data_IF_598117509291
#
_entry.id   IF_598117509291
#
_cell.length_a   1.000
_cell.length_b   1.000
_cell.length_c   1.000
_cell.angle_alpha   90.00
_cell.angle_beta   90.00
_cell.angle_gamma   90.00
#
_symmetry.space_group_name_H-M   'P 1'
#
loop_
_entity.id
_entity.type
_entity.pdbx_description
1 polymer ?
#
# COMPACT_ATOMS: atom_id res chain seq x y z
N UNK A 1 63.15 -4.08 -9.06
CA UNK A 1 63.32 -5.29 -9.67
C UNK A 1 61.92 -5.31 -9.78
N UNK A 2 61.27 -5.54 -11.34
CA UNK A 2 61.25 -6.64 -12.03
C UNK A 2 59.71 -6.97 -11.72
N UNK A 3 58.73 -6.93 -12.40
CA UNK A 3 58.28 -6.60 -13.89
C UNK A 3 57.05 -7.60 -14.04
N UNK A 4 55.66 -6.90 -13.90
CA UNK A 4 55.38 -6.73 -15.67
C UNK A 4 54.83 -7.86 -16.32
N UNK A 5 53.84 -8.35 -16.65
CA UNK A 5 53.34 -8.30 -18.33
C UNK A 5 51.34 -9.09 -17.82
N UNK A 6 50.78 -7.66 -18.64
CA UNK A 6 50.51 -7.52 -19.82
C UNK A 6 49.72 -9.27 -20.47
N UNK A 7 48.19 -9.07 -20.52
CA UNK A 7 47.40 -9.88 -22.15
C UNK A 7 46.50 -10.08 -22.19
N UNK A 8 46.43 -8.85 -23.40
CA UNK A 8 44.93 -8.89 -24.09
C UNK A 8 44.77 -10.44 -24.87
N UNK A 9 43.45 -10.13 -24.72
CA UNK A 9 43.03 -10.82 -26.54
C UNK A 9 41.90 -10.30 -26.61
N UNK A 10 41.74 -10.31 -27.61
CA UNK A 10 40.73 -9.43 -28.80
C UNK A 10 40.12 -10.77 -29.20
N UNK A 11 38.78 -10.59 -29.38
CA UNK A 11 38.12 -11.54 -31.01
C UNK A 11 36.74 -10.79 -31.13
N UNK A 12 35.67 -10.26 -31.46
CA UNK A 12 35.50 -9.42 -32.90
C UNK A 12 34.92 -11.04 -33.92
N UNK A 13 33.33 -10.96 -33.59
CA UNK A 13 32.56 -11.41 -35.04
C UNK A 13 31.42 -11.30 -34.34
N UNK A 14 30.63 -10.75 -35.00
CA UNK A 14 29.65 -9.95 -36.20
C UNK A 14 28.63 -11.07 -36.78
N UNK A 15 27.34 -10.88 -36.79
CA UNK A 15 26.22 -11.37 -38.28
C UNK A 15 25.33 -11.80 -37.52
N UNK A 16 24.05 -11.29 -37.65
CA UNK A 16 23.07 -10.67 -38.60
C UNK A 16 22.37 -12.18 -39.18
N UNK A 17 20.70 -11.99 -39.23
CA UNK A 17 20.38 -11.97 -40.02
C UNK A 17 18.86 -12.42 -39.72
N UNK A 18 17.81 -11.63 -39.89
CA UNK A 18 16.50 -12.41 -39.59
C UNK A 18 16.40 -12.69 -41.39
N UNK A 19 15.22 -13.68 -41.43
CA UNK A 19 13.95 -13.14 -41.57
C UNK A 19 12.45 -13.67 -41.72
N UNK A 20 11.44 -12.47 -41.83
CA UNK A 20 10.43 -12.48 -42.03
C UNK A 20 9.40 -14.06 -42.96
N UNK A 21 8.76 -14.71 -42.66
CA UNK A 21 7.73 -15.37 -42.86
C UNK A 21 6.17 -15.61 -43.06
N UNK A 22 5.64 -14.18 -43.94
CA UNK A 22 4.34 -14.69 -44.18
C UNK A 22 3.82 -15.52 -44.76
N UNK A 23 3.11 -16.61 -44.71
CA UNK A 23 2.47 -17.21 -45.40
C UNK A 23 0.85 -16.53 -45.60
N UNK A 24 0.40 -16.35 -46.82
CA UNK A 24 -0.82 -15.59 -47.49
C UNK A 24 -1.62 -17.31 -48.12
N UNK A 25 -3.35 -16.65 -47.33
CA UNK A 25 -3.83 -17.53 -48.32
C UNK A 25 -4.49 -17.29 -49.56
N UNK A 26 -4.27 -18.57 -50.24
CA UNK A 26 -4.99 -18.05 -51.75
C UNK A 26 -6.54 -18.70 -52.13
N UNK A 27 -6.94 -17.35 -52.63
CA UNK A 27 -8.44 -17.23 -53.29
C UNK A 27 -8.78 -18.07 -54.58
N UNK A 28 -9.73 -18.48 -55.25
CA UNK A 28 -10.52 -18.04 -56.58
C UNK A 28 -9.79 -18.88 -57.16
N UNK A 29 -10.64 -19.41 -58.32
CA UNK A 29 -10.42 -20.06 -59.78
C UNK A 29 -11.79 -21.14 -60.15
N UNK A 30 -12.27 -19.98 -60.49
CA UNK A 30 -13.44 -20.67 -61.58
C UNK A 30 -12.99 -21.46 -63.15
N UNK A 31 -14.26 -21.84 -63.46
CA UNK A 31 -14.64 -21.85 -64.95
C UNK A 31 -14.44 -23.56 -65.45
N UNK A 32 -15.69 -23.73 -65.98
CA UNK A 32 -16.48 -23.74 -67.26
C UNK A 32 -16.41 -25.03 -68.15
N UNK A 33 -17.50 -25.37 -68.53
CA UNK A 33 -17.79 -25.76 -69.67
C UNK A 33 -17.73 -27.78 -69.80
N UNK A 34 -19.06 -28.21 -70.39
CA UNK A 34 -18.79 -28.79 -71.61
C UNK A 34 -19.81 -29.77 -71.38
N UNK A 35 -21.15 -29.71 -72.00
CA UNK A 35 -22.03 -30.08 -73.32
C UNK A 35 -22.41 -31.66 -72.83
N UNK A 36 -23.66 -31.94 -73.30
CA UNK A 36 -24.25 -32.75 -73.93
C UNK A 36 -24.35 -34.30 -74.25
N UNK A 37 -25.64 -35.43 -74.11
CA UNK A 37 -27.19 -34.96 -74.68
C UNK A 37 -27.36 -36.32 -73.92
N UNK A 38 -28.65 -36.18 -74.35
CA UNK A 38 -29.90 -36.85 -74.95
C UNK A 38 -30.26 -38.43 -74.25
N UNK A 39 -31.15 -38.17 -73.82
CA UNK A 39 -33.04 -39.03 -74.21
C UNK A 39 -33.18 -40.44 -73.60
N UNK A 40 -34.23 -40.40 -73.11
CA UNK A 40 -35.50 -40.39 -73.22
C UNK A 40 -35.76 -42.13 -71.97
N UNK A 41 -37.06 -42.16 -71.38
CA UNK A 41 -38.35 -42.63 -71.41
C UNK A 41 -38.28 -43.74 -70.55
N UNK A 42 -39.14 -43.58 -70.14
CA UNK A 42 -40.75 -44.23 -69.09
C UNK A 42 -40.38 -44.85 -68.26
N UNK A 43 -41.23 -44.24 -67.02
CA UNK A 43 -42.68 -44.94 -66.68
C UNK A 43 -42.56 -46.09 -65.66
N UNK A 44 -42.46 -46.13 -64.67
CA UNK A 44 -44.17 -45.93 -63.79
C UNK A 44 -43.71 -46.41 -62.27
N UNK A 45 -44.36 -45.87 -61.63
CA UNK A 45 -45.90 -46.11 -60.27
C UNK A 45 -44.88 -46.79 -59.65
N UNK A 46 -44.66 -46.17 -58.44
CA UNK A 46 -45.53 -47.13 -57.07
C UNK A 46 -45.25 -46.08 -56.15
N UNK A 47 -45.92 -45.72 -55.34
CA UNK A 47 -46.35 -45.14 -53.85
C UNK A 47 -45.80 -46.04 -52.81
N UNK A 48 -45.18 -45.42 -51.80
CA UNK A 48 -45.11 -45.72 -50.15
C UNK A 48 -43.77 -45.26 -49.46
N UNK A 49 -44.15 -44.26 -48.70
CA UNK A 49 -43.79 -44.60 -47.07
C UNK A 49 -42.59 -43.74 -47.14
N UNK A 50 -43.37 -42.10 -46.79
CA UNK A 50 -42.63 -40.99 -45.88
C UNK A 50 -42.29 -41.22 -44.79
N UNK A 51 -41.12 -42.24 -44.66
CA UNK A 51 -40.18 -42.18 -43.24
C UNK A 51 -39.89 -40.45 -43.00
N UNK A 52 -40.19 -39.99 -41.60
CA UNK A 52 -39.93 -38.90 -41.26
C UNK A 52 -38.49 -39.06 -40.74
N UNK A 53 -37.65 -39.17 -41.07
CA UNK A 53 -35.95 -39.28 -40.93
C UNK A 53 -36.08 -37.50 -39.54
N UNK A 54 -36.49 -38.25 -38.62
CA UNK A 54 -36.01 -37.23 -37.37
C UNK A 54 -34.42 -37.19 -37.19
N UNK A 55 -33.98 -35.99 -37.76
CA UNK A 55 -32.38 -35.44 -37.60
C UNK A 55 -33.04 -35.30 -35.92
N UNK A 56 -32.35 -36.70 -35.21
CA UNK A 56 -31.22 -36.53 -34.07
C UNK A 56 -30.29 -35.18 -34.38
N UNK A 57 -30.89 -34.48 -33.49
CA UNK A 57 -30.04 -33.29 -33.36
C UNK A 57 -29.03 -34.00 -32.64
N UNK A 58 -27.27 -34.37 -32.71
CA UNK A 58 -26.42 -34.92 -31.96
C UNK A 58 -26.42 -33.00 -31.16
N UNK A 59 -26.65 -33.50 -29.95
CA UNK A 59 -26.51 -32.37 -28.85
C UNK A 59 -24.85 -32.22 -28.92
N UNK A 60 -24.26 -31.65 -29.53
CA UNK A 60 -22.78 -31.23 -29.37
C UNK A 60 -22.38 -31.94 -28.02
N UNK A 61 -21.46 -32.53 -27.57
CA UNK A 61 -20.31 -33.12 -26.36
C UNK A 61 -19.92 -31.52 -26.03
N UNK A 62 -20.02 -30.44 -26.85
CA UNK A 62 -19.72 -28.88 -26.45
C UNK A 62 -20.71 -28.48 -25.63
N UNK A 63 -22.31 -28.92 -25.63
CA UNK A 63 -23.62 -28.48 -24.92
C UNK A 63 -23.27 -28.64 -23.07
N UNK A 64 -22.43 -29.99 -23.29
CA UNK A 64 -22.50 -30.69 -21.87
C UNK A 64 -21.70 -30.13 -20.84
N UNK A 65 -20.20 -29.49 -21.52
CA UNK A 65 -19.11 -28.46 -21.07
C UNK A 65 -19.22 -27.22 -21.00
N UNK A 66 -19.88 -27.23 -21.48
CA UNK A 66 -20.73 -25.37 -21.22
C UNK A 66 -21.23 -24.97 -20.11
N UNK A 67 -21.96 -25.89 -19.69
CA UNK A 67 -23.17 -25.61 -18.52
C UNK A 67 -22.40 -25.46 -17.01
N UNK A 68 -21.76 -26.19 -16.80
CA UNK A 68 -20.74 -26.33 -15.64
C UNK A 68 -19.65 -25.53 -15.65
N UNK A 69 -18.77 -25.39 -17.04
CA UNK A 69 -17.86 -24.19 -17.38
C UNK A 69 -18.86 -22.83 -16.83
N UNK A 70 -19.88 -22.86 -16.88
CA UNK A 70 -20.66 -20.93 -16.78
C UNK A 70 -20.91 -21.09 -15.07
N UNK A 71 -21.25 -22.31 -14.83
CA UNK A 71 -21.88 -22.49 -13.36
C UNK A 71 -20.16 -22.02 -12.49
N UNK A 72 -19.18 -22.62 -13.06
CA UNK A 72 -17.79 -22.50 -12.17
C UNK A 72 -17.57 -21.28 -12.51
N UNK A 73 -17.52 -20.29 -13.35
CA UNK A 73 -17.54 -18.61 -13.45
C UNK A 73 -18.11 -17.95 -12.54
N UNK A 74 -19.60 -18.34 -12.63
CA UNK A 74 -20.78 -17.79 -11.85
C UNK A 74 -20.34 -17.76 -10.53
N UNK A 75 -20.06 -19.02 -10.02
CA UNK A 75 -19.67 -19.10 -8.55
C UNK A 75 -18.03 -18.32 -8.12
N UNK A 76 -17.11 -18.33 -9.03
CA UNK A 76 -16.43 -17.54 -8.92
C UNK A 76 -16.25 -16.24 -8.70
N UNK A 77 -16.89 -15.65 -9.71
CA UNK A 77 -17.23 -14.15 -9.80
C UNK A 77 -17.92 -13.69 -8.56
N UNK A 78 -19.51 -14.24 -8.39
CA UNK A 78 -19.82 -14.29 -6.77
C UNK A 78 -18.98 -14.53 -5.42
N UNK A 79 -18.00 -15.61 -5.88
CA UNK A 79 -17.15 -15.44 -4.52
C UNK A 79 -16.01 -14.36 -4.40
N UNK A 80 -15.23 -14.24 -5.53
CA UNK A 80 -14.69 -12.87 -5.46
C UNK A 80 -15.33 -11.67 -5.28
N UNK A 81 -16.65 -11.19 -5.66
CA UNK A 81 -17.60 -10.61 -4.99
C UNK A 81 -17.54 -10.21 -3.25
N UNK A 82 -17.99 -11.52 -2.97
CA UNK A 82 -17.86 -11.63 -1.74
C UNK A 82 -16.35 -11.23 -0.82
N UNK A 83 -15.34 -11.70 -1.45
CA UNK A 83 -13.79 -11.45 -0.74
C UNK A 83 -13.70 -9.81 -0.88
N UNK A 84 -14.26 -9.12 -2.36
CA UNK A 84 -14.00 -7.87 -2.58
C UNK A 84 -15.49 -7.10 -1.40
N UNK A 85 -16.20 -7.04 -1.31
CA UNK A 85 -16.98 -6.75 -0.38
C UNK A 85 -16.44 -6.75 0.94
N UNK A 86 -16.06 -8.35 1.57
CA UNK A 86 -15.33 -7.89 3.03
C UNK A 86 -13.88 -7.14 3.32
N UNK A 87 -13.22 -7.08 1.87
CA UNK A 87 -12.02 -6.17 2.20
C UNK A 87 -12.48 -4.70 2.12
N UNK A 88 -13.24 -4.19 0.98
CA UNK A 88 -14.12 -2.72 1.86
C UNK A 88 -14.59 -2.94 2.72
N UNK A 89 -15.45 -3.60 3.25
CA UNK A 89 -15.87 -2.84 4.73
C UNK A 89 -15.20 -3.22 5.58
N UNK A 90 -13.83 -3.84 5.40
CA UNK A 90 -12.54 -3.65 6.96
C UNK A 90 -12.17 -2.22 6.16
N UNK A 91 -11.79 -1.79 4.93
CA UNK A 91 -11.62 -0.03 5.03
C UNK A 91 -12.66 0.70 5.64
N UNK A 92 -13.59 0.36 5.63
CA UNK A 92 -14.63 1.57 5.89
C UNK A 92 -14.41 1.12 7.69
N UNK A 93 -14.19 0.11 8.08
CA UNK A 93 -14.16 0.13 9.76
C UNK A 93 -13.14 0.70 10.20
N UNK A 94 -12.30 0.67 9.40
CA UNK A 94 -11.24 1.81 9.94
C UNK A 94 -10.75 3.44 9.67
N UNK A 95 -11.90 3.41 8.90
CA UNK A 95 -11.92 4.74 8.57
C UNK A 95 -13.11 5.45 9.70
N UNK A 96 -13.87 4.55 10.06
CA UNK A 96 -14.62 4.73 10.63
C UNK A 96 -14.53 5.16 12.27
N UNK A 97 -13.57 4.13 12.65
CA UNK A 97 -12.81 4.33 13.80
C UNK A 97 -11.64 5.60 13.55
N UNK A 98 -11.29 5.80 12.72
CA UNK A 98 -10.11 6.80 13.01
C UNK A 98 -11.18 7.81 13.44
N UNK A 99 -11.88 8.04 11.83
CA UNK A 99 -13.16 9.68 12.35
C UNK A 99 -13.90 9.83 13.83
N UNK A 100 -13.69 9.02 14.36
CA UNK A 100 -14.62 8.64 15.32
C UNK A 100 -13.43 9.38 16.72
N UNK A 101 -12.13 8.60 16.04
CA UNK A 101 -10.95 9.11 17.01
C UNK A 101 -11.14 11.03 17.07
N UNK A 102 -10.77 11.53 15.68
CA UNK A 102 -10.78 12.96 15.26
C UNK A 102 -11.79 13.64 15.97
N UNK A 103 -13.17 12.73 16.09
CA UNK A 103 -14.35 13.78 16.42
C UNK A 103 -14.36 13.55 18.02
N UNK A 104 -13.91 12.62 18.46
CA UNK A 104 -13.57 12.63 20.15
C UNK A 104 -12.68 13.76 20.70
N UNK A 105 -11.33 13.88 19.82
CA UNK A 105 -9.95 14.65 19.55
C UNK A 105 -10.66 16.22 20.06
N UNK A 106 -11.33 16.14 18.90
CA UNK A 106 -11.89 17.91 18.74
C UNK A 106 -12.58 18.59 19.37
N UNK A 107 -13.38 17.35 20.17
CA UNK A 107 -14.70 18.06 21.27
C UNK A 107 -13.97 18.96 22.33
N UNK A 108 -12.83 19.17 22.49
CA UNK A 108 -12.30 20.06 23.53
C UNK A 108 -12.26 21.84 22.98
N UNK A 109 -12.87 22.20 21.52
CA UNK A 109 -12.39 22.77 21.06
C UNK A 109 -13.93 23.43 20.53
N UNK A 110 -14.98 23.20 21.25
CA UNK A 110 -16.32 23.06 20.31
C UNK A 110 -17.22 24.22 21.26
N UNK A 111 -16.60 24.94 21.85
CA UNK A 111 -17.37 26.37 22.74
C UNK A 111 -16.58 27.57 22.34
N UNK A 112 -16.15 27.24 21.42
CA UNK A 112 -15.68 28.02 20.06
C UNK A 112 -15.90 28.45 18.61
N UNK A 113 -16.94 27.91 18.14
CA UNK A 113 -16.74 27.82 16.83
C UNK A 113 -18.22 28.70 16.60
N UNK A 114 -17.84 29.88 16.98
CA UNK A 114 -18.42 31.43 16.39
C UNK A 114 -17.97 32.18 15.91
N UNK A 115 -17.21 31.80 14.73
CA UNK A 115 -16.33 33.30 14.10
C UNK A 115 -14.74 32.79 13.75
N UNK A 116 -14.54 32.07 12.90
CA UNK A 116 -12.92 32.02 12.09
C UNK A 116 -12.97 31.36 10.78
N UNK A 117 -12.31 32.68 9.88
CA UNK A 117 -11.86 32.34 8.75
C UNK A 117 -10.70 31.14 8.78
N UNK A 118 -11.34 30.42 7.58
CA UNK A 118 -10.33 29.25 7.60
C UNK A 118 -8.99 29.65 7.37
N UNK A 119 -8.40 30.25 8.46
CA UNK A 119 -6.61 30.25 7.93
C UNK A 119 -6.14 28.95 9.28
N UNK A 120 -5.92 28.23 8.54
CA UNK A 120 -4.95 26.58 8.97
C UNK A 120 -4.07 27.20 10.17
N UNK A 121 -4.76 26.92 11.42
CA UNK A 121 -4.56 26.95 12.73
C UNK A 121 -3.32 26.79 13.21
N UNK A 122 -1.97 27.18 13.08
CA UNK A 122 -0.90 26.80 13.83
C UNK A 122 -1.01 25.56 14.54
N UNK A 123 -0.45 23.87 13.42
CA UNK A 123 -0.43 23.01 14.44
C UNK A 123 0.36 22.27 15.75
N UNK A 124 0.93 23.79 16.29
CA UNK A 124 1.51 23.79 17.57
C UNK A 124 0.39 24.08 18.32
N UNK A 125 -0.17 24.94 18.17
CA UNK A 125 -1.64 25.55 19.14
C UNK A 125 -2.23 24.53 19.15
N UNK A 126 -2.47 23.64 18.47
CA UNK A 126 -3.65 22.55 17.87
C UNK A 126 -3.72 21.38 19.67
N UNK A 127 -4.93 21.40 19.94
CA UNK A 127 -5.13 20.99 21.45
C UNK A 127 -5.99 19.12 21.14
N UNK A 128 -5.49 18.34 21.61
CA UNK A 128 -6.27 17.38 21.96
C UNK A 128 -6.78 16.64 23.52
N UNK A 129 -8.05 16.37 22.93
CA UNK A 129 -9.16 16.12 24.22
C UNK A 129 -8.31 14.36 24.36
N UNK A 130 -7.40 13.92 24.74
CA UNK A 130 -6.77 12.91 25.80
C UNK A 130 -7.38 12.55 26.84
N UNK A 131 -8.85 12.87 27.73
CA UNK A 131 -9.36 12.90 28.94
C UNK A 131 -10.57 12.16 28.02
N UNK A 132 -11.00 12.72 27.04
CA UNK A 132 -12.06 11.76 26.49
C UNK A 132 -11.45 10.62 25.16
N UNK A 133 -10.52 10.63 24.95
CA UNK A 133 -9.70 9.72 24.31
C UNK A 133 -9.59 8.61 24.94
N UNK A 134 -8.99 8.86 26.58
CA UNK A 134 -9.07 8.01 27.32
C UNK A 134 -9.96 7.28 28.29
N UNK A 135 -10.65 7.63 28.08
CA UNK A 135 -12.07 7.43 28.38
C UNK A 135 -12.19 5.91 27.75
N UNK A 136 -12.14 5.77 26.48
CA UNK A 136 -12.88 4.83 25.55
C UNK A 136 -11.45 3.64 25.76
N UNK A 137 -10.54 4.41 25.67
CA UNK A 137 -8.80 3.44 25.21
C UNK A 137 -7.93 4.03 26.39
N UNK A 138 -7.43 3.58 27.78
CA UNK A 138 -6.31 3.94 28.32
C UNK A 138 -5.19 4.19 28.11
N UNK A 139 -5.06 3.26 27.07
CA UNK A 139 -3.14 2.85 25.97
C UNK A 139 -3.34 4.37 25.17
N UNK A 140 -4.36 5.21 25.02
CA UNK A 140 -3.91 6.39 24.29
C UNK A 140 -2.76 7.55 24.87
N UNK A 141 -1.35 7.20 24.15
CA UNK A 141 -0.44 7.58 25.03
C UNK A 141 -0.47 9.07 24.14
N UNK A 142 -0.37 9.29 22.79
CA UNK A 142 -0.19 10.58 22.40
C UNK A 142 -1.16 10.72 20.76
N UNK A 143 -1.00 11.68 20.67
CA UNK A 143 -1.84 11.73 18.92
C UNK A 143 -0.58 12.17 17.72
N UNK A 144 -0.42 11.83 16.61
CA UNK A 144 0.04 12.00 15.66
C UNK A 144 -0.35 12.96 14.19
N UNK A 145 0.38 13.79 13.65
CA UNK A 145 -0.26 14.45 12.75
C UNK A 145 0.70 15.16 11.46
N UNK A 146 0.61 14.45 10.28
CA UNK A 146 1.28 14.96 9.28
C UNK A 146 0.39 16.00 8.46
N UNK A 147 1.27 16.88 8.36
CA UNK A 147 0.13 17.83 7.21
C UNK A 147 0.47 17.71 5.81
N UNK A 148 -0.86 17.89 5.07
CA UNK A 148 -0.81 17.33 3.77
C UNK A 148 -1.42 16.01 3.47
N UNK A 149 -0.74 15.12 4.60
CA UNK A 149 -1.26 13.63 4.36
C UNK A 149 -2.38 13.02 5.74
N UNK A 150 -2.91 12.13 5.19
CA UNK A 150 -3.94 11.04 5.93
C UNK A 150 -3.33 10.84 7.25
N UNK A 151 -1.98 11.27 7.45
CA UNK A 151 -1.92 11.04 9.25
C UNK A 151 -2.61 11.75 10.05
N UNK A 152 -3.22 11.30 10.90
CA UNK A 152 -4.00 12.10 11.60
C UNK A 152 -4.67 11.03 12.95
N UNK A 153 -4.20 10.35 13.75
CA UNK A 153 -4.18 9.39 14.34
C UNK A 153 -3.50 9.26 15.52
N UNK A 154 -4.55 8.65 16.62
CA UNK A 154 -4.10 8.46 17.93
C UNK A 154 -2.97 7.21 18.13
N UNK A 155 -2.26 7.66 18.84
CA UNK A 155 -1.00 6.59 19.09
C UNK A 155 -1.06 5.92 20.28
N UNK A 156 -1.19 4.53 20.15
CA UNK A 156 -1.40 3.49 21.28
C UNK A 156 -0.16 3.16 21.58
N UNK A 157 -0.15 3.14 23.30
CA UNK A 157 0.89 2.80 24.07
C UNK A 157 1.68 0.84 23.26
N UNK A 158 2.64 0.63 23.14
CA UNK A 158 3.35 -0.38 22.79
C UNK A 158 3.57 -1.46 23.62
N UNK A 159 2.80 -3.11 23.11
CA UNK A 159 3.27 -3.95 23.79
C UNK A 159 3.88 -4.99 23.22
N UNK A 160 4.74 -5.67 24.00
CA UNK A 160 5.60 -7.01 23.55
C UNK A 160 4.79 -7.70 22.86
N UNK A 161 3.24 -8.12 22.88
CA UNK A 161 2.70 -9.06 21.99
C UNK A 161 2.33 -8.63 20.79
N UNK A 162 2.66 -7.30 20.56
CA UNK A 162 2.23 -6.32 19.17
C UNK A 162 0.40 -6.12 18.90
N UNK A 163 -0.45 -6.02 19.88
CA UNK A 163 -1.45 -6.09 20.15
C UNK A 163 -2.49 -5.37 19.29
N UNK A 164 -1.92 -4.28 19.25
CA UNK A 164 -2.27 -2.99 18.00
C UNK A 164 -2.07 -2.88 16.92
N UNK A 165 -1.17 -4.26 16.34
CA UNK A 165 -1.26 -4.81 14.93
C UNK A 165 -1.88 -5.40 14.20
N UNK A 166 -3.72 -5.54 15.11
CA UNK A 166 -4.78 -6.35 14.46
C UNK A 166 -5.87 -5.88 15.15
N UNK A 167 -5.71 -4.68 16.25
CA UNK A 167 -6.65 -4.21 16.73
C UNK A 167 -6.38 -2.47 16.68
N UNK A 168 -7.95 -1.84 16.30
CA UNK A 168 -7.70 -0.61 16.19
C UNK A 168 -7.87 0.13 17.70
N UNK A 169 -7.91 1.46 17.68
CA UNK A 169 -7.56 2.13 18.74
C UNK A 169 -8.58 2.31 20.07
N UNK A 170 -10.09 0.89 19.64
CA UNK A 170 -10.94 0.88 19.88
C UNK A 170 -10.90 -0.43 20.67
N UNK A 171 -9.67 -1.14 20.77
CA UNK A 171 -9.08 -2.33 20.75
C UNK A 171 -10.04 -3.54 19.87
N UNK A 172 -10.77 -3.22 19.16
CA UNK A 172 -11.71 -3.91 18.52
C UNK A 172 -10.67 -5.01 16.90
N UNK A 173 -11.13 -5.72 17.11
CA UNK A 173 -10.60 -6.65 15.28
C UNK A 173 -10.42 -5.74 14.29
N UNK A 174 -8.76 -5.22 13.69
CA UNK A 174 -8.93 -4.69 12.79
C UNK A 174 -7.84 -4.94 11.81
N UNK A 175 -7.96 -4.98 10.57
CA UNK A 175 -6.70 -5.67 10.12
C UNK A 175 -6.10 -4.49 9.15
N UNK A 176 -6.41 -3.19 9.59
CA UNK A 176 -5.68 -2.68 9.65
C UNK A 176 -5.10 -1.25 10.83
N UNK A 177 -5.39 -2.42 11.52
CA UNK A 177 -4.72 -2.07 13.07
C UNK A 177 -4.72 -0.71 13.62
N UNK A 178 -4.05 -0.27 14.36
CA UNK A 178 -3.71 1.06 14.82
C UNK A 178 -2.42 1.59 14.60
N UNK A 179 -2.14 2.80 14.85
CA UNK A 179 -0.85 3.50 15.63
C UNK A 179 -0.11 3.07 16.67
N UNK A 180 1.01 2.49 16.83
CA UNK A 180 1.41 2.20 17.76
C UNK A 180 3.07 2.51 18.13
N UNK A 181 3.31 2.97 19.27
CA UNK A 181 4.72 2.96 19.70
C UNK A 181 5.41 1.68 19.93
N UNK A 182 6.67 1.59 19.50
CA UNK A 182 7.33 0.24 20.35
C UNK A 182 6.85 -0.09 21.53
N UNK A 183 7.36 -1.22 22.35
CA UNK A 183 6.84 -1.72 23.95
C UNK A 183 8.00 -1.36 24.55
N UNK A 184 9.65 -0.85 24.29
CA UNK A 184 10.80 -0.28 24.28
C UNK A 184 10.72 1.08 24.73
N UNK A 185 9.70 1.51 24.27
CA UNK A 185 9.79 3.73 24.42
C UNK A 185 8.72 4.02 25.48
N UNK A 186 9.19 4.87 25.91
CA UNK A 186 8.51 5.57 27.09
C UNK A 186 7.51 6.43 26.35
N UNK A 187 6.77 6.84 26.97
CA UNK A 187 5.33 7.81 26.50
C UNK A 187 5.54 9.21 26.43
N UNK A 188 6.59 9.79 26.67
CA UNK A 188 7.00 11.18 26.90
C UNK A 188 7.29 11.38 25.53
N UNK A 189 7.73 10.67 24.56
CA UNK A 189 8.70 10.87 23.51
C UNK A 189 9.84 11.75 23.90
N UNK A 190 10.79 11.11 24.76
CA UNK A 190 11.79 11.65 25.30
C UNK A 190 13.28 10.75 25.02
N UNK A 191 13.05 9.29 24.94
CA UNK A 191 14.06 8.63 24.47
C UNK A 191 15.09 9.22 23.03
N UNK A 192 16.07 8.64 22.87
CA UNK A 192 17.02 8.94 22.13
C UNK A 192 16.54 8.80 20.53
N UNK A 193 15.52 7.56 20.22
CA UNK A 193 14.60 7.31 19.49
C UNK A 193 13.33 6.32 19.68
N UNK A 194 12.60 7.45 19.14
CA UNK A 194 10.97 6.72 19.59
C UNK A 194 10.31 6.52 18.48
N UNK A 195 10.47 4.92 17.86
CA UNK A 195 9.59 4.23 17.04
C UNK A 195 8.43 4.03 17.01
N UNK A 196 7.61 4.53 16.18
CA UNK A 196 6.19 4.23 15.66
C UNK A 196 5.23 3.45 15.18
N UNK A 197 5.31 2.36 14.99
CA UNK A 197 4.64 1.87 13.94
C UNK A 197 3.09 1.97 13.24
N UNK A 198 2.84 1.42 11.85
CA UNK A 198 1.54 1.87 11.61
C UNK A 198 1.38 0.73 9.87
N UNK A 199 0.24 0.19 10.34
CA UNK A 199 0.25 -0.10 8.92
C UNK A 199 0.23 0.41 7.35
N UNK A 200 0.81 -0.25 6.65
CA UNK A 200 0.87 0.07 4.87
C UNK A 200 -0.40 -0.49 4.14
N UNK A 201 -1.64 0.60 3.90
CA UNK A 201 -3.17 0.43 3.65
C UNK A 201 -2.96 0.74 2.57
N UNK A 202 -3.51 0.28 1.23
CA UNK A 202 -3.55 0.09 -0.23
C UNK A 202 -4.21 1.96 -0.39
N UNK A 203 -5.39 2.25 0.69
CA UNK A 203 -6.18 3.71 0.59
C UNK A 203 -5.35 4.36 1.28
N UNK A 204 -3.96 4.55 1.36
CA UNK A 204 -3.62 5.68 1.91
C UNK A 204 -3.82 5.67 3.30
N UNK A 205 -4.71 5.54 3.95
CA UNK A 205 -4.67 5.37 5.60
C UNK A 205 -3.47 4.62 6.41
N UNK A 206 -3.88 5.18 7.99
CA UNK A 206 -2.33 4.68 8.57
C UNK A 206 -1.18 5.09 8.30
N UNK A 207 0.03 4.34 7.87
CA UNK A 207 1.05 4.75 7.43
C UNK A 207 1.20 4.51 5.92
N UNK A 208 0.18 3.94 5.14
CA UNK A 208 -0.14 3.51 3.55
C UNK A 208 0.57 4.75 2.76
N UNK A 209 0.21 6.10 3.07
CA UNK A 209 0.56 7.68 2.87
C UNK A 209 2.13 7.79 2.79
N UNK A 210 3.39 6.95 3.61
CA UNK A 210 4.42 6.77 3.65
C UNK A 210 4.96 6.78 2.53
N UNK A 211 4.46 6.01 2.02
CA UNK A 211 4.33 5.42 0.03
C UNK A 211 4.87 7.00 -0.25
N UNK A 212 4.43 7.54 -0.33
CA UNK A 212 4.82 9.29 -1.24
C UNK A 212 5.89 10.08 -0.82
N UNK A 213 6.25 9.59 0.34
CA UNK A 213 7.94 9.95 0.83
C UNK A 213 8.70 9.34 -0.14
N UNK A 214 8.49 8.66 -1.00
CA UNK A 214 9.75 8.02 -2.20
C UNK A 214 9.35 8.95 -3.00
N UNK A 215 9.08 10.18 -3.66
CA UNK A 215 9.02 11.74 -4.20
C UNK A 215 10.18 12.11 -3.78
N UNK A 216 10.24 12.76 -4.04
CA UNK A 216 11.58 13.79 -3.26
C UNK A 216 10.91 14.94 -3.16
N UNK A 217 10.33 15.14 -4.21
CA UNK A 217 9.16 16.40 -4.05
C UNK A 217 8.32 16.53 -2.97
N UNK A 218 7.53 15.67 -3.23
CA UNK A 218 6.62 15.16 -1.46
C UNK A 218 7.52 15.44 -0.56
N UNK A 219 8.72 14.59 -0.32
CA UNK A 219 9.73 14.36 0.98
C UNK A 219 9.83 16.15 1.21
N UNK A 220 10.55 16.85 0.28
CA UNK A 220 10.42 18.14 0.51
C UNK A 220 9.61 19.29 1.17
N UNK A 221 8.40 18.77 0.31
CA UNK A 221 6.76 19.61 0.55
C UNK A 221 6.70 19.30 1.95
N UNK A 222 6.87 18.29 2.88
CA UNK A 222 6.41 17.81 4.07
C UNK A 222 7.68 17.72 5.36
N UNK A 223 8.40 18.95 5.64
CA UNK A 223 9.08 18.93 7.00
C UNK A 223 9.27 18.45 7.99
N UNK A 224 7.99 18.43 8.58
CA UNK A 224 7.38 18.25 9.86
C UNK A 224 6.19 17.40 10.34
N UNK A 225 6.61 16.78 11.02
CA UNK A 225 5.73 15.83 11.91
C UNK A 225 5.16 16.62 13.47
N UNK A 226 4.10 15.98 13.67
CA UNK A 226 3.81 16.95 14.68
C UNK A 226 3.43 15.61 15.80
N UNK A 227 4.01 15.55 17.02
CA UNK A 227 3.20 14.98 17.97
C UNK A 227 2.65 15.85 19.43
N UNK A 228 1.37 15.13 19.38
CA UNK A 228 0.79 15.77 21.14
C UNK A 228 0.53 14.92 21.90
N UNK A 229 0.98 15.10 23.08
CA UNK A 229 1.03 14.66 24.41
C UNK A 229 0.29 15.35 25.25
N UNK A 230 -0.50 14.83 26.49
CA UNK A 230 -1.50 15.67 27.47
C UNK A 230 0.05 16.61 27.72
N UNK A 231 0.57 16.40 28.12
CA UNK A 231 1.45 17.56 28.61
C UNK A 231 2.33 19.12 27.58
N UNK A 232 2.69 17.78 26.24
CA UNK A 232 3.15 19.17 25.14
C UNK A 232 3.07 18.71 23.79
N UNK A 233 3.12 19.67 23.46
CA UNK A 233 3.33 19.79 21.60
C UNK A 233 4.79 19.11 21.24
N UNK A 234 4.88 18.30 20.17
CA UNK A 234 6.42 18.17 20.31
C UNK A 234 6.33 18.27 18.39
N UNK A 235 7.07 19.05 17.63
CA UNK A 235 7.40 19.11 16.68
C UNK A 235 8.84 18.75 16.27
N UNK A 236 8.81 17.50 15.40
CA UNK A 236 9.86 16.91 14.60
C UNK A 236 9.86 17.43 13.35
N UNK A 237 11.18 17.69 13.00
CA UNK A 237 11.59 17.67 11.48
C UNK A 237 12.16 16.52 11.09
N UNK A 238 11.51 16.38 9.83
CA UNK A 238 12.11 15.38 9.09
C UNK A 238 13.15 15.52 8.25
N UNK A 239 14.32 14.35 8.63
CA UNK A 239 15.56 14.53 8.39
C UNK A 239 16.41 13.56 7.36
N UNK A 240 15.39 11.74 6.89
CA UNK A 240 15.82 11.40 6.26
C UNK A 240 14.44 10.83 5.65
N UNK A 241 14.32 9.85 4.73
CA UNK A 241 13.23 8.76 4.50
C UNK A 241 14.42 7.68 3.35
N UNK A 242 13.77 6.03 4.01
CA UNK A 242 14.63 5.27 3.37
C UNK A 242 13.51 4.17 3.32
N UNK A 243 14.11 2.75 2.96
CA UNK A 243 13.61 1.82 2.84
C UNK A 243 14.92 0.96 3.30
N UNK A 244 14.28 0.03 4.37
CA UNK A 244 15.58 -0.63 5.74
C UNK A 244 14.87 -2.00 5.64
N UNK A 245 16.28 -3.10 6.36
CA UNK A 245 15.66 -4.25 6.89
C UNK A 245 14.92 -4.21 8.83
N UNK A 246 13.91 -4.64 8.92
CA UNK A 246 13.65 -4.64 10.02
C UNK A 246 14.08 -5.07 10.98
N UNK A 247 15.65 -5.79 10.95
CA UNK A 247 16.56 -5.85 11.71
C UNK A 247 17.51 -4.65 11.67
N UNK A 248 17.82 -3.71 10.87
CA UNK A 248 18.54 -2.98 11.03
C UNK A 248 19.13 -2.43 11.98
N UNK A 249 20.01 -2.38 12.32
CA UNK A 249 20.50 -1.51 13.94
C UNK A 249 19.97 -0.23 14.16
N UNK A 250 19.20 0.08 13.33
CA UNK A 250 18.96 1.96 13.03
C UNK A 250 17.24 1.88 13.81
N UNK A 251 16.85 0.90 14.40
CA UNK A 251 15.94 0.28 15.09
C UNK A 251 15.96 0.47 16.87
N UNK A 252 17.23 1.02 17.23
CA UNK A 252 17.85 1.01 18.26
C UNK A 252 17.10 2.07 18.63
N UNK A 253 16.61 2.05 19.93
CA UNK A 253 15.81 3.37 20.59
C UNK A 253 16.68 3.92 21.67
N UNK A 254 18.07 3.48 22.12
CA UNK A 254 19.21 4.33 22.90
C UNK A 254 19.94 4.08 22.18
N UNK A 255 21.01 5.73 21.94
CA UNK A 255 21.60 5.61 20.55
C UNK A 255 23.15 6.09 21.16
N UNK A 256 23.92 5.05 21.89
CA UNK A 256 25.15 5.30 22.50
C UNK A 256 26.17 6.63 21.42
N UNK A 257 26.14 6.69 19.91
CA UNK A 257 27.02 7.61 19.18
C UNK A 257 25.92 7.97 18.36
N UNK A 258 25.57 9.17 19.00
CA UNK A 258 24.30 9.78 18.23
C UNK A 258 24.77 10.42 16.75
N UNK A 259 26.34 11.60 16.27
CA UNK A 259 26.80 11.72 15.62
C UNK A 259 27.15 10.49 14.83
N UNK A 260 27.54 9.59 14.88
CA UNK A 260 27.65 8.41 13.78
C UNK A 260 25.98 7.72 13.55
N UNK A 261 25.32 7.77 14.49
CA UNK A 261 24.30 7.26 13.92
C UNK A 261 23.22 7.70 12.61
N UNK A 262 22.97 9.14 13.26
CA UNK A 262 22.39 10.29 12.34
C UNK A 262 23.10 10.12 10.81
N UNK A 263 24.38 10.34 11.05
CA UNK A 263 25.63 10.24 9.92
C UNK A 263 25.09 8.76 9.03
N UNK A 264 24.89 7.47 9.52
CA UNK A 264 24.53 6.82 8.79
C UNK A 264 23.39 6.31 8.29
N UNK A 265 22.09 6.66 9.09
CA UNK A 265 21.11 7.55 8.57
C UNK A 265 20.98 8.07 7.16
N UNK A 266 21.55 9.43 6.99
CA UNK A 266 21.64 10.14 5.92
C UNK A 266 22.43 10.12 5.47
N UNK A 267 23.33 8.82 5.25
CA UNK A 267 24.16 8.49 4.02
C UNK A 267 23.62 7.35 3.38
N UNK A 268 23.02 6.65 4.06
CA UNK A 268 22.01 5.30 3.72
C UNK A 268 20.72 5.91 2.98
N UNK A 269 19.97 6.78 3.27
CA UNK A 269 18.58 7.53 2.93
C UNK A 269 18.25 7.69 1.62
N UNK A 270 17.64 7.38 1.08
CA UNK A 270 17.01 7.92 -0.35
C UNK A 270 17.01 9.29 -0.27
N UNK A 271 16.33 9.81 0.51
CA UNK A 271 16.46 11.39 0.38
C UNK A 271 16.44 12.15 1.59
N UNK A 272 17.43 12.42 1.58
CA UNK A 272 17.86 13.61 3.23
C UNK A 272 17.91 14.85 2.92
N UNK A 273 18.16 15.22 4.23
CA UNK A 273 18.11 16.97 4.07
C UNK A 273 18.83 16.88 5.43
N UNK A 274 19.53 18.35 5.52
CA UNK A 274 20.13 18.83 6.90
C UNK A 274 19.58 17.95 8.45
N UNK A 275 20.39 16.94 8.83
CA UNK A 275 19.63 16.21 10.25
C UNK A 275 20.00 17.45 11.53
N UNK A 276 19.51 17.28 12.39
CA UNK A 276 19.52 17.59 13.69
C UNK A 276 21.15 18.34 14.20
N UNK A 277 21.51 19.58 14.19
CA UNK A 277 22.78 19.96 14.42
C UNK A 277 23.34 19.15 15.98
N UNK A 278 22.21 18.94 17.09
CA UNK A 278 22.71 18.64 18.16
C UNK A 278 21.87 17.34 18.81
N UNK A 279 22.48 16.62 19.89
CA UNK A 279 21.42 15.75 20.39
C UNK A 279 19.83 16.06 20.57
N UNK A 280 19.20 15.39 20.30
CA UNK A 280 17.66 15.83 20.97
C UNK A 280 16.91 14.45 20.20
N UNK A 281 16.07 14.10 20.68
CA UNK A 281 14.94 12.92 20.77
C UNK A 281 14.57 13.22 18.87
N UNK A 282 15.02 11.28 18.30
CA UNK A 282 14.58 11.41 17.41
C UNK A 282 12.97 10.79 17.30
N UNK A 283 12.28 10.57 16.14
CA UNK A 283 11.14 10.13 15.89
C UNK A 283 11.13 9.10 14.50
N UNK A 284 10.86 7.90 14.63
CA UNK A 284 11.32 7.06 13.55
C UNK A 284 9.84 6.73 13.01
N UNK A 285 9.16 6.74 12.24
CA UNK A 285 7.86 6.16 11.55
C UNK A 285 8.14 4.92 10.76
N UNK A 286 7.82 3.52 10.61
CA UNK A 286 7.56 2.99 10.25
C UNK A 286 6.56 2.30 9.81
N UNK A 287 6.59 1.14 8.16
CA UNK A 287 5.51 0.53 8.07
C UNK A 287 6.21 -0.35 7.17
N UNK A 288 5.28 -1.50 6.84
CA UNK A 288 5.38 -2.78 5.29
C UNK A 288 6.01 -2.01 4.30
N UNK A 289 6.99 -2.15 3.02
CA UNK A 289 7.23 -1.98 1.91
C UNK A 289 6.60 -2.98 1.27
N UNK A 290 5.28 -2.66 0.71
CA UNK A 290 4.70 -3.34 -0.67
C UNK A 290 4.14 -4.81 0.05
N UNK A 291 5.36 -6.08 -0.46
CA UNK A 291 4.56 -7.44 -0.38
C UNK A 291 5.90 -7.77 0.62
N UNK A 292 7.15 -7.05 0.86
CA UNK A 292 8.24 -7.53 1.53
C UNK A 292 7.62 -8.09 2.97
N UNK A 293 8.37 -9.16 3.09
CA UNK A 293 8.56 -9.33 4.61
C UNK A 293 9.07 -8.87 5.69
N UNK A 294 10.57 -8.31 5.20
CA UNK A 294 11.42 -7.90 5.83
C UNK A 294 11.33 -6.35 5.73
N UNK A 295 11.35 -5.89 4.63
CA UNK A 295 11.63 -4.69 4.14
C UNK A 295 10.76 -3.39 4.64
N UNK A 296 11.02 -2.26 5.12
CA UNK A 296 9.70 -1.55 6.15
C UNK A 296 10.50 0.04 4.81
N UNK A 297 9.39 0.82 4.94
CA UNK A 297 9.60 2.32 4.77
C UNK A 297 9.46 2.78 5.83
N UNK A 298 10.64 3.99 5.98
CA UNK A 298 11.15 4.40 7.48
C UNK A 298 11.33 5.90 7.02
N UNK A 299 10.59 7.09 8.05
CA UNK A 299 10.76 8.22 8.13
C UNK A 299 11.80 8.53 9.12
N UNK A 300 12.05 8.97 9.09
CA UNK A 300 12.91 9.58 10.28
C UNK A 300 12.92 11.14 10.92
N UNK A 301 13.28 11.91 11.46
CA UNK A 301 12.71 13.26 12.45
C UNK A 301 13.53 13.51 13.31
N UNK A 302 13.79 14.42 13.61
CA UNK A 302 14.85 14.83 14.88
C UNK A 302 13.88 15.99 15.92
N UNK A 303 13.68 15.93 17.02
CA UNK A 303 12.91 17.62 17.41
C UNK A 303 13.14 18.45 17.08
N UNK A 304 12.81 19.50 16.57
CA UNK A 304 12.58 20.70 16.45
C UNK A 304 11.76 21.72 17.27
N UNK A 305 11.16 21.59 17.60
CA UNK A 305 10.39 22.53 18.74
C UNK A 305 9.75 21.48 19.73
N UNK A 306 8.97 22.29 21.23
CA UNK A 306 8.37 21.85 21.73
C UNK A 306 7.73 22.84 22.59
N UNK A 307 6.68 22.93 22.38
CA UNK A 307 5.69 23.77 23.15
C UNK A 307 4.98 22.48 24.43
N UNK A 308 5.19 22.97 25.70
CA UNK A 308 4.33 22.91 26.95
C UNK A 308 2.98 23.45 27.15
N UNK A 309 1.96 22.52 27.69
CA UNK A 309 1.03 22.66 28.28
C UNK A 309 0.46 22.88 29.62
#
# INVERSE_FOLDING_TARGET
>A
MRSDKTEKRKGRGRNADAPAGRKKCPSDGKEEAGRKGANRTKEQTASRGRHPTGRRRKRCLIDRLTIPLIVIAVFMLVFSGMKMAGIMNGYHDVDEANKAAERIAGKGNAEDEGKTNKQEADPMERTINFASLRKVNGDVTAWIYIPGTAVNYPVMKGDPGNYYLHRNWKRQKSFGGAIFMDSVNSYGFTDDNTIVYGHNMKNGSQFGTLIRFLDGKFFESHPYVYIYTPERTIRYRTYAFDIIDERSPLYASVIDDYPQYVKTVTRSARHSRRPPDEKTPLLMLSTCHGKSETKRRVLFAGQDAVRER
#
